data_IF_013654450695
#
_entry.id   IF_013654450695
#
_cell.length_a   1.000
_cell.length_b   1.000
_cell.length_c   1.000
_cell.angle_alpha   90.00
_cell.angle_beta   90.00
_cell.angle_gamma   90.00
#
_symmetry.space_group_name_H-M   'P 1'
#
loop_
_entity.id
_entity.type
_entity.pdbx_description
1 polymer ?
#
# COMPACT_ATOMS: atom_id res chain seq x y z
N UNK A 1 27.17 -16.59 4.29
CA UNK A 1 26.43 -15.66 4.36
C UNK A 1 25.19 -15.63 4.76
N UNK A 2 24.55 -14.23 5.49
CA UNK A 2 23.38 -14.01 6.46
C UNK A 2 22.16 -13.65 5.70
N UNK A 3 21.62 -14.31 5.05
CA UNK A 3 20.44 -14.08 4.59
C UNK A 3 19.30 -13.02 5.75
N UNK A 4 18.88 -12.27 5.66
CA UNK A 4 17.91 -11.91 6.69
C UNK A 4 16.79 -12.47 6.38
N UNK A 5 16.39 -13.72 7.28
CA UNK A 5 14.95 -14.27 7.30
C UNK A 5 14.07 -13.05 7.43
N UNK A 6 13.27 -12.85 6.26
CA UNK A 6 12.15 -12.18 6.34
C UNK A 6 11.62 -12.24 5.12
N UNK A 7 10.05 -13.00 5.90
CA UNK A 7 8.58 -13.21 4.98
C UNK A 7 8.33 -14.62 4.21
N UNK A 8 7.89 -15.78 5.38
CA UNK A 8 6.85 -16.31 4.16
C UNK A 8 6.39 -17.49 4.81
N UNK A 9 5.08 -16.59 5.79
CA UNK A 9 4.45 -18.00 6.74
C UNK A 9 2.95 -17.20 7.25
N UNK A 10 1.90 -17.24 6.11
CA UNK A 10 0.84 -16.94 6.64
C UNK A 10 -0.86 -17.45 5.41
N UNK A 11 -0.69 -18.36 6.10
CA UNK A 11 -2.28 -18.57 5.23
C UNK A 11 -2.28 -19.65 6.82
N UNK A 12 -3.79 -19.64 7.34
CA UNK A 12 -4.50 -20.55 7.67
C UNK A 12 -5.73 -19.91 9.01
N UNK A 13 -7.11 -19.59 8.59
CA UNK A 13 -8.15 -19.84 8.76
C UNK A 13 -8.42 -18.98 10.18
N UNK A 14 -9.73 -18.17 9.98
CA UNK A 14 -10.31 -17.09 10.85
C UNK A 14 -11.56 -17.42 10.98
N UNK A 15 -13.12 -17.94 12.06
CA UNK A 15 -14.01 -17.81 12.21
C UNK A 15 -14.63 -17.02 11.88
N UNK A 16 -15.77 -17.11 11.53
CA UNK A 16 -16.83 -16.21 10.66
C UNK A 16 -17.68 -15.28 11.54
N UNK A 17 -17.23 -14.23 12.86
CA UNK A 17 -18.14 -13.58 13.54
C UNK A 17 -18.97 -12.69 12.50
N UNK A 18 -20.14 -12.48 12.77
CA UNK A 18 -21.10 -11.90 11.82
C UNK A 18 -21.05 -10.28 12.47
N UNK A 19 -19.44 -9.76 11.70
CA UNK A 19 -18.74 -8.06 12.02
C UNK A 19 -20.26 -7.35 11.50
N UNK A 20 -20.34 -6.05 12.12
CA UNK A 20 -21.39 -5.23 11.61
C UNK A 20 -20.52 -4.55 10.21
N UNK A 21 -21.78 -4.61 9.40
CA UNK A 21 -21.41 -4.14 8.10
C UNK A 21 -20.79 -2.78 7.79
N UNK A 22 -19.48 -2.61 8.84
CA UNK A 22 -18.96 -1.29 8.15
C UNK A 22 -18.53 -1.35 7.02
N UNK A 23 -18.64 0.00 5.83
CA UNK A 23 -18.63 0.20 4.20
C UNK A 23 -19.81 -0.08 3.92
N UNK A 24 -21.06 -0.39 4.70
CA UNK A 24 -21.83 -0.45 4.10
C UNK A 24 -22.34 1.17 3.28
N UNK A 25 -23.33 0.85 2.01
CA UNK A 25 -24.09 2.46 1.94
C UNK A 25 -25.10 2.59 2.90
N UNK A 26 -25.18 3.82 2.83
CA UNK A 26 -26.44 4.58 3.78
C UNK A 26 -26.78 5.70 3.20
N UNK A 27 -27.84 6.40 3.86
CA UNK A 27 -28.70 7.53 2.99
C UNK A 27 -29.15 8.44 4.10
N UNK A 28 -29.20 9.87 3.76
CA UNK A 28 -29.56 10.79 4.32
C UNK A 28 -30.80 11.59 3.17
N UNK A 29 -31.90 11.54 3.83
CA UNK A 29 -33.39 11.87 2.90
C UNK A 29 -32.90 13.45 2.98
N UNK A 30 -33.42 14.57 2.27
CA UNK A 30 -33.12 16.01 2.30
C UNK A 30 -34.15 16.60 1.41
N UNK A 31 -35.38 16.82 1.48
CA UNK A 31 -36.65 17.12 0.59
C UNK A 31 -37.30 15.85 0.14
N UNK A 32 -36.84 15.43 -1.15
CA UNK A 32 -37.16 14.82 -2.17
C UNK A 32 -35.71 13.69 -2.69
N UNK A 33 -34.95 14.52 -2.08
CA UNK A 33 -33.46 14.32 -2.48
C UNK A 33 -32.96 13.15 -1.54
N UNK A 34 -32.40 11.72 -1.81
CA UNK A 34 -31.32 10.80 -1.18
C UNK A 34 -30.02 11.05 -1.41
N UNK A 35 -29.45 11.58 -0.41
CA UNK A 35 -27.75 11.91 -0.15
C UNK A 35 -27.27 10.62 0.44
N UNK A 36 -26.36 9.86 -0.56
CA UNK A 36 -25.53 8.68 -0.46
C UNK A 36 -24.76 9.21 0.43
N UNK A 37 -24.02 8.02 1.30
CA UNK A 37 -22.54 7.66 1.78
C UNK A 37 -22.33 6.74 2.50
N UNK A 38 -21.48 6.44 3.33
CA UNK A 38 -20.87 4.93 3.83
C UNK A 38 -20.98 4.83 5.33
N UNK A 39 -21.55 3.99 5.91
CA UNK A 39 -21.54 3.76 7.50
C UNK A 39 -19.98 3.23 7.53
N UNK A 40 -19.40 4.11 8.56
CA UNK A 40 -17.91 4.23 8.86
C UNK A 40 -18.36 4.60 10.41
N UNK A 41 -17.11 4.24 11.11
CA UNK A 41 -16.97 4.75 13.22
C UNK A 41 -17.45 6.52 12.46
N UNK A 42 -17.65 6.89 13.60
CA UNK A 42 -17.63 8.92 14.03
C UNK A 42 -16.01 9.39 13.75
N UNK A 43 -15.59 8.64 14.55
CA UNK A 43 -13.99 9.53 14.15
C UNK A 43 -13.14 8.90 13.33
N UNK A 44 -13.65 8.32 12.03
CA UNK A 44 -13.68 8.32 11.18
C UNK A 44 -13.76 9.40 10.17
N UNK A 45 -15.04 9.32 10.25
CA UNK A 45 -15.45 10.34 8.91
C UNK A 45 -15.23 11.94 9.26
N UNK A 46 -13.32 12.14 8.96
CA UNK A 46 -13.31 13.23 8.99
C UNK A 46 -12.77 13.69 7.70
N UNK A 47 -11.93 15.25 6.86
CA UNK A 47 -11.55 15.61 5.95
C UNK A 47 -9.84 15.49 6.08
N UNK A 48 -9.47 14.84 5.23
CA UNK A 48 -7.84 14.49 5.20
C UNK A 48 -6.71 16.03 4.84
N UNK A 49 -6.01 15.67 5.98
CA UNK A 49 -5.02 17.05 5.60
C UNK A 49 -4.71 17.17 3.90
N UNK A 50 -4.74 18.51 3.95
CA UNK A 50 -4.70 18.73 2.25
C UNK A 50 -5.75 18.74 1.35
N UNK A 51 -6.74 17.68 1.76
CA UNK A 51 -8.10 18.25 0.91
C UNK A 51 -8.85 18.83 1.29
N UNK A 52 -9.61 19.47 0.21
CA UNK A 52 -10.89 20.38 0.28
C UNK A 52 -11.71 19.66 0.00
N UNK A 53 -12.97 19.49 0.78
CA UNK A 53 -14.38 18.29 0.63
C UNK A 53 -14.82 18.93 2.10
N UNK A 54 -16.28 18.74 1.16
CA UNK A 54 -17.04 18.30 2.40
C UNK A 54 -17.41 17.18 3.36
N UNK A 55 -17.85 17.02 4.18
CA UNK A 55 -17.91 15.98 5.62
C UNK A 55 -19.45 16.36 6.18
N UNK A 56 -20.06 15.66 6.25
CA UNK A 56 -21.55 15.17 6.88
C UNK A 56 -21.00 14.16 7.74
N UNK A 57 -21.24 13.88 8.94
CA UNK A 57 -21.66 13.12 9.93
C UNK A 57 -23.16 13.01 9.86
N UNK A 58 -24.29 11.87 9.58
CA UNK A 58 -25.32 11.76 9.42
C UNK A 58 -25.51 10.69 10.98
N UNK A 59 -25.70 11.18 12.41
CA UNK A 59 -26.09 10.33 13.08
C UNK A 59 -27.91 10.04 13.26
N UNK A 60 -28.08 8.95 13.03
CA UNK A 60 -29.41 8.30 13.50
C UNK A 60 -29.81 7.85 15.06
N UNK A 61 -30.96 8.07 15.28
CA UNK A 61 -31.18 7.07 17.11
C UNK A 61 -32.29 6.30 16.12
N UNK A 62 -32.60 4.98 17.32
CA UNK A 62 -33.47 4.02 16.96
C UNK A 62 -34.59 4.45 17.07
N UNK A 63 -35.78 4.26 15.88
CA UNK A 63 -35.78 3.07 14.96
C UNK A 63 -35.30 3.74 13.91
N UNK A 64 -34.88 4.86 13.20
CA UNK A 64 -33.76 5.33 12.23
C UNK A 64 -32.51 5.51 12.12
N UNK A 65 -31.96 4.77 12.15
CA UNK A 65 -30.39 4.62 12.28
C UNK A 65 -30.02 4.29 10.84
N UNK A 66 -29.40 5.17 10.28
CA UNK A 66 -29.06 4.84 8.47
C UNK A 66 -27.89 4.17 8.75
N UNK A 67 -27.19 3.22 9.33
CA UNK A 67 -26.36 2.22 9.58
C UNK A 67 -27.06 1.18 10.43
N UNK A 68 -28.10 0.89 9.79
CA UNK A 68 -29.36 -0.69 11.02
C UNK A 68 -28.33 -1.68 11.57
N UNK A 69 -27.64 -2.02 10.98
CA UNK A 69 -26.79 -3.11 11.30
C UNK A 69 -25.53 -3.19 12.16
N UNK A 70 -25.33 -2.25 12.44
CA UNK A 70 -23.65 -1.77 13.40
C UNK A 70 -23.88 -1.33 14.27
N UNK A 71 -22.76 -1.12 15.31
CA UNK A 71 -22.87 -0.78 16.06
C UNK A 71 -22.83 1.13 16.80
N UNK A 72 -23.79 1.26 17.89
CA UNK A 72 -24.04 2.83 18.21
C UNK A 72 -23.04 4.04 17.76
N UNK A 73 -21.64 3.39 18.19
CA UNK A 73 -20.51 4.11 17.49
C UNK A 73 -19.94 4.53 15.87
N UNK A 74 -20.87 3.65 14.64
CA UNK A 74 -20.95 3.79 13.41
C UNK A 74 -21.69 4.88 12.75
N UNK A 75 -21.44 5.72 11.58
CA UNK A 75 -22.81 6.97 11.67
C UNK A 75 -22.45 6.32 10.29
N UNK A 76 -23.46 7.08 9.20
CA UNK A 76 -23.64 7.65 7.90
C UNK A 76 -22.56 8.73 7.66
N UNK A 77 -21.42 9.07 7.21
CA UNK A 77 -20.80 9.32 6.67
C UNK A 77 -21.10 9.76 4.91
N UNK A 78 -20.94 11.04 4.84
CA UNK A 78 -21.41 11.86 3.54
C UNK A 78 -20.68 12.51 3.30
N UNK A 79 -19.50 12.13 2.28
CA UNK A 79 -17.78 13.09 2.10
C UNK A 79 -18.15 12.85 0.53
N UNK A 80 -17.89 14.39 0.41
CA UNK A 80 -17.33 15.08 -1.28
C UNK A 80 -15.98 15.61 -1.18
N UNK A 81 -15.43 15.57 -2.46
CA UNK A 81 -14.21 16.00 -2.28
C UNK A 81 -13.91 16.59 -3.32
N UNK A 82 -13.69 17.85 -3.66
CA UNK A 82 -13.12 18.85 -4.96
C UNK A 82 -11.26 19.14 -4.94
N UNK A 83 -10.16 18.66 -3.84
CA UNK A 83 -9.29 18.61 -4.18
C UNK A 83 -8.79 17.74 -2.79
N UNK A 84 -8.14 16.42 -3.70
CA UNK A 84 -7.10 15.37 -3.25
C UNK A 84 -6.27 16.16 -2.05
N UNK A 85 -5.96 15.08 -1.38
CA UNK A 85 -4.41 15.01 -0.92
C UNK A 85 -3.06 15.29 -1.32
N UNK A 86 -3.10 15.08 -2.62
CA UNK A 86 -1.73 15.32 -3.21
C UNK A 86 -1.53 16.47 -3.88
N UNK A 87 -3.24 17.05 -3.72
CA UNK A 87 -2.82 18.39 -4.48
C UNK A 87 -3.81 18.63 -5.35
N UNK A 88 -4.20 17.57 -6.22
CA UNK A 88 -4.86 17.59 -7.48
C UNK A 88 -6.31 18.14 -6.89
N UNK A 89 -6.90 18.88 -8.19
CA UNK A 89 -8.08 19.53 -8.26
C UNK A 89 -9.70 18.75 -8.92
N UNK A 90 -10.77 18.67 -8.22
CA UNK A 90 -11.77 17.77 -9.34
C UNK A 90 -12.38 19.43 -9.23
N UNK A 91 -13.45 19.13 -10.52
CA UNK A 91 -14.19 20.27 -10.84
C UNK A 91 -15.33 20.38 -9.90
N UNK A 92 -15.28 21.81 -9.56
CA UNK A 92 -16.69 22.17 -8.31
C UNK A 92 -18.07 21.45 -8.68
N UNK A 93 -18.46 21.51 -9.61
CA UNK A 93 -19.99 20.84 -10.02
C UNK A 93 -20.07 19.05 -10.48
N UNK A 94 -18.79 19.04 -10.34
CA UNK A 94 -18.83 17.41 -10.29
C UNK A 94 -17.54 16.80 -9.18
N UNK A 95 -18.14 16.97 -7.65
CA UNK A 95 -16.97 16.56 -6.71
C UNK A 95 -16.69 14.98 -6.85
N UNK A 96 -16.29 14.31 -6.14
CA UNK A 96 -15.57 12.86 -5.86
C UNK A 96 -16.67 12.61 -4.62
N UNK A 97 -17.14 11.45 -4.40
CA UNK A 97 -18.12 11.15 -3.46
C UNK A 97 -17.49 9.74 -2.98
N UNK A 98 -17.42 9.80 -1.81
CA UNK A 98 -17.30 8.31 -1.03
C UNK A 98 -17.97 7.58 -0.83
N UNK A 99 -17.72 6.47 -1.38
CA UNK A 99 -18.89 5.41 -1.86
C UNK A 99 -17.93 3.81 -1.26
N UNK A 100 -19.00 2.58 -0.70
CA UNK A 100 -18.35 1.46 -1.21
C UNK A 100 -17.82 1.54 -2.71
N UNK A 101 -17.06 0.92 -2.98
CA UNK A 101 -16.81 0.72 -4.24
C UNK A 101 -17.65 -0.24 -5.03
N UNK A 102 -18.19 -1.40 -4.45
CA UNK A 102 -19.25 -2.03 -5.44
C UNK A 102 -20.45 -1.05 -5.71
N UNK A 103 -20.68 0.05 -5.57
CA UNK A 103 -21.64 1.05 -5.85
C UNK A 103 -21.10 2.42 -6.94
N UNK A 104 -19.87 2.00 -7.03
CA UNK A 104 -19.37 2.83 -8.27
C UNK A 104 -19.26 2.86 -9.69
N UNK A 105 -20.54 3.18 -10.57
CA UNK A 105 -20.99 2.63 -11.77
C UNK A 105 -19.56 3.50 -12.59
N UNK A 106 -18.73 2.77 -12.72
CA UNK A 106 -17.49 2.69 -13.52
C UNK A 106 -17.73 3.23 -14.70
N UNK A 107 -18.70 2.93 -15.37
CA UNK A 107 -19.06 3.16 -17.06
C UNK A 107 -18.81 4.65 -16.94
N UNK A 108 -19.44 5.33 -15.78
CA UNK A 108 -19.35 6.80 -15.61
C UNK A 108 -18.42 7.74 -14.72
N UNK A 109 -17.92 6.67 -14.00
CA UNK A 109 -17.15 7.31 -13.01
C UNK A 109 -15.20 6.63 -12.86
N UNK A 110 -14.35 6.97 -12.34
CA UNK A 110 -13.68 5.95 -12.42
C UNK A 110 -13.09 6.25 -10.62
N UNK A 111 -11.90 5.15 -9.63
CA UNK A 111 -11.79 4.77 -8.58
C UNK A 111 -10.88 5.82 -8.57
N UNK A 112 -10.25 6.56 -7.24
CA UNK A 112 -9.05 6.90 -6.54
C UNK A 112 -9.09 6.16 -5.49
N UNK A 113 -8.40 5.41 -5.43
CA UNK A 113 -7.52 4.09 -4.37
C UNK A 113 -6.59 4.90 -3.11
N UNK A 114 -6.48 6.29 -3.16
CA UNK A 114 -5.68 7.10 -2.14
C UNK A 114 -6.42 7.22 -0.98
N UNK A 115 -6.06 7.56 0.05
CA UNK A 115 -6.76 7.32 1.43
C UNK A 115 -7.99 8.47 1.28
N UNK A 116 -8.52 8.99 0.12
CA UNK A 116 -9.27 10.48 0.17
C UNK A 116 -10.46 10.12 0.77
N UNK A 117 -10.99 8.54 1.20
CA UNK A 117 -12.13 8.04 1.67
C UNK A 117 -11.99 7.43 3.33
N UNK A 118 -12.85 7.70 4.15
CA UNK A 118 -13.14 6.78 5.46
C UNK A 118 -13.28 5.31 5.19
N UNK A 119 -12.48 4.48 6.43
CA UNK A 119 -13.04 3.14 5.69
C UNK A 119 -12.57 2.50 5.79
N UNK A 120 -12.86 1.27 5.23
CA UNK A 120 -11.78 0.34 4.54
C UNK A 120 -11.51 0.45 3.01
N UNK A 121 -10.32 -0.51 2.61
CA UNK A 121 -10.29 -0.48 1.33
C UNK A 121 -11.20 -0.43 -0.03
N UNK A 122 -12.27 -0.80 0.77
CA UNK A 122 -13.87 -1.27 -0.30
C UNK A 122 -14.55 0.25 0.14
N UNK A 123 -14.34 1.08 0.49
CA UNK A 123 -15.05 2.65 0.37
C UNK A 123 -13.36 3.10 -0.20
N UNK A 124 -14.02 4.31 -1.29
CA UNK A 124 -12.86 4.53 -2.08
C UNK A 124 -13.88 5.73 -3.08
N UNK A 125 -12.76 6.74 -3.16
CA UNK A 125 -13.67 8.01 -4.30
C UNK A 125 -13.80 7.79 -5.40
N UNK A 126 -15.36 7.58 -6.24
CA UNK A 126 -16.04 7.45 -6.99
C UNK A 126 -16.05 9.22 -7.57
N UNK A 127 -15.36 9.29 -8.47
CA UNK A 127 -15.31 10.39 -9.41
C UNK A 127 -15.65 10.71 -10.63
N UNK A 128 -16.61 11.45 -11.23
CA UNK A 128 -17.52 11.35 -12.31
C UNK A 128 -16.09 11.58 -13.67
N UNK A 129 -16.30 10.79 -14.49
CA UNK A 129 -15.21 10.43 -15.70
C UNK A 129 -15.28 11.89 -16.20
N UNK A 130 -15.92 12.96 -16.14
CA UNK A 130 -15.95 14.27 -17.23
C UNK A 130 -14.80 15.16 -15.67
N UNK A 131 -14.20 14.73 -15.18
CA UNK A 131 -12.72 15.10 -14.38
C UNK A 131 -11.57 14.69 -15.15
N UNK A 132 -11.75 13.58 -16.15
CA UNK A 132 -10.58 13.13 -16.67
C UNK A 132 -10.41 14.10 -17.86
N UNK A 133 -11.04 14.55 -18.22
CA UNK A 133 -11.55 15.78 -19.42
C UNK A 133 -11.06 17.03 -19.47
N UNK A 134 -10.63 17.23 -17.96
CA UNK A 134 -10.27 18.20 -18.04
C UNK A 134 -8.30 19.31 -18.10
N UNK A 135 -7.39 17.80 -18.66
CA UNK A 135 -6.12 18.16 -18.52
C UNK A 135 -5.62 18.16 -20.42
N UNK A 136 -6.73 18.61 -20.90
CA UNK A 136 -6.23 18.69 -22.90
C UNK A 136 -5.84 20.33 -22.92
N UNK A 137 -5.89 20.84 -22.23
CA UNK A 137 -5.39 22.13 -22.24
C UNK A 137 -4.80 22.77 -21.64
N UNK A 138 -3.43 22.46 -20.73
CA UNK A 138 -2.34 23.18 -19.38
C UNK A 138 -1.35 22.95 -20.59
N UNK A 139 -0.70 23.43 -21.35
CA UNK A 139 1.10 23.70 -21.64
C UNK A 139 1.29 24.20 -20.28
N UNK A 140 2.36 23.51 -19.72
CA UNK A 140 3.43 23.56 -19.11
C UNK A 140 3.86 22.17 -18.51
N UNK A 141 5.09 21.50 -18.66
CA UNK A 141 6.01 20.80 -17.94
C UNK A 141 6.15 19.35 -18.36
N UNK A 142 5.98 18.64 -18.96
CA UNK A 142 7.10 17.15 -19.28
C UNK A 142 5.81 15.76 -18.58
N UNK A 143 4.84 16.40 -19.52
CA UNK A 143 3.82 14.85 -19.08
C UNK A 143 4.05 14.34 -20.25
N UNK A 144 4.77 12.88 -19.97
CA UNK A 144 5.04 12.01 -21.11
C UNK A 144 3.84 11.35 -21.01
N UNK A 145 3.53 10.96 -22.69
CA UNK A 145 1.91 10.38 -23.00
C UNK A 145 2.01 9.35 -22.44
N UNK A 146 0.96 8.70 -21.28
CA UNK A 146 0.79 7.18 -21.40
C UNK A 146 0.53 6.45 -22.89
N UNK A 147 1.84 6.09 -23.09
CA UNK A 147 2.15 5.20 -23.85
C UNK A 147 1.96 3.77 -23.68
N UNK A 148 1.61 2.55 -24.56
CA UNK A 148 1.27 1.48 -24.20
C UNK A 148 2.65 0.57 -24.47
N UNK A 149 4.07 1.83 -24.11
CA UNK A 149 5.73 1.47 -24.38
C UNK A 149 6.12 1.81 -23.03
N UNK A 150 6.55 0.28 -22.59
CA UNK A 150 7.26 0.23 -20.95
C UNK A 150 8.22 1.40 -20.90
N UNK A 151 8.31 1.64 -19.55
CA UNK A 151 9.22 2.66 -19.41
C UNK A 151 10.23 2.22 -19.46
N UNK A 152 11.31 3.11 -20.24
CA UNK A 152 12.85 2.75 -19.68
C UNK A 152 14.06 3.16 -19.21
N UNK A 153 14.68 3.40 -19.75
CA UNK A 153 16.34 3.97 -18.98
C UNK A 153 16.57 5.61 -18.89
N UNK A 154 15.65 6.17 -19.95
CA UNK A 154 15.62 7.52 -20.27
C UNK A 154 14.47 8.38 -19.78
N UNK A 155 13.18 7.72 -19.10
CA UNK A 155 12.24 8.13 -18.31
C UNK A 155 12.18 7.17 -17.31
N UNK A 156 13.22 6.53 -16.56
CA UNK A 156 13.17 5.82 -15.53
C UNK A 156 11.79 6.32 -14.35
N UNK A 157 11.05 7.38 -14.12
CA UNK A 157 10.41 7.96 -13.47
C UNK A 157 8.86 7.67 -13.81
N UNK A 158 8.92 7.29 -15.17
CA UNK A 158 7.06 7.16 -16.03
C UNK A 158 6.70 5.23 -15.82
N UNK A 159 5.31 5.70 -15.45
CA UNK A 159 4.47 4.65 -14.51
C UNK A 159 3.43 4.73 -15.28
N UNK A 160 2.19 3.62 -15.46
CA UNK A 160 1.54 3.35 -16.48
C UNK A 160 0.27 3.56 -15.57
N UNK A 161 0.21 4.50 -14.24
CA UNK A 161 -0.80 5.14 -13.41
C UNK A 161 -0.65 6.71 -13.76
N UNK A 162 0.75 7.28 -13.96
CA UNK A 162 1.28 8.84 -14.30
C UNK A 162 1.49 8.90 -12.17
N UNK A 163 1.56 7.92 -11.15
CA UNK A 163 1.57 7.93 -9.93
C UNK A 163 3.03 7.57 -9.96
N UNK A 164 3.78 7.72 -8.64
CA UNK A 164 5.00 7.70 -8.49
C UNK A 164 5.33 5.79 -8.79
N UNK A 165 6.60 5.23 -8.45
CA UNK A 165 6.81 3.82 -8.93
C UNK A 165 6.56 3.16 -7.52
N UNK A 166 6.78 3.72 -6.47
CA UNK A 166 6.56 3.12 -5.17
C UNK A 166 4.83 2.86 -4.95
N UNK A 167 4.14 3.79 -5.31
CA UNK A 167 2.73 3.55 -5.33
C UNK A 167 2.29 2.81 -6.21
N UNK A 168 2.69 2.28 -7.35
CA UNK A 168 2.21 0.96 -8.06
C UNK A 168 2.82 -0.37 -7.46
N UNK A 169 3.94 -0.24 -7.06
CA UNK A 169 5.59 -1.45 -6.69
C UNK A 169 4.75 -1.67 -5.05
N UNK A 170 4.57 -1.26 -4.36
CA UNK A 170 4.11 -1.57 -2.91
C UNK A 170 2.30 -2.33 -2.55
N UNK A 171 1.65 -2.24 -3.25
CA UNK A 171 0.71 -2.90 -3.24
C UNK A 171 0.68 -3.91 -3.61
N UNK A 172 1.52 -4.51 -4.35
CA UNK A 172 2.13 -5.65 -4.94
C UNK A 172 3.17 -6.35 -3.95
N UNK A 173 3.90 -5.48 -3.41
CA UNK A 173 4.70 -5.91 -2.31
C UNK A 173 4.24 -6.59 -1.14
N UNK A 174 2.91 -5.44 -0.72
CA UNK A 174 2.31 -6.10 0.32
C UNK A 174 1.48 -7.10 0.24
N UNK A 175 0.66 -7.45 -0.91
CA UNK A 175 -0.07 -8.80 -0.85
C UNK A 175 0.71 -10.30 -0.37
N UNK A 176 2.07 -9.51 -0.14
CA UNK A 176 2.86 -10.46 0.41
C UNK A 176 3.61 -10.81 1.43
N UNK A 177 3.62 -9.43 1.72
CA UNK A 177 3.48 -8.85 3.27
C UNK A 177 2.55 -9.57 4.21
N UNK A 178 2.73 -10.40 5.45
CA UNK A 178 1.50 -10.97 6.37
C UNK A 178 1.50 -9.94 7.36
N UNK A 179 0.25 -10.29 8.29
CA UNK A 179 -0.02 -9.38 9.23
C UNK A 179 0.89 -9.30 10.19
N UNK A 180 1.00 -8.85 11.71
CA UNK A 180 1.83 -8.94 12.45
C UNK A 180 2.20 -10.51 12.80
N UNK A 181 3.35 -11.03 13.40
CA UNK A 181 3.92 -12.42 13.38
C UNK A 181 4.95 -12.47 14.59
N UNK A 182 5.00 -13.57 15.61
CA UNK A 182 6.05 -13.13 16.85
C UNK A 182 6.52 -14.89 16.27
N UNK A 183 6.50 -14.90 15.94
CA UNK A 183 7.67 -16.44 15.45
C UNK A 183 8.55 -16.76 16.62
N UNK A 184 8.82 -17.71 17.73
CA UNK A 184 9.99 -17.51 18.41
C UNK A 184 11.31 -18.23 17.98
N UNK A 185 11.23 -18.58 16.61
CA UNK A 185 12.40 -19.57 15.66
C UNK A 185 12.47 -18.52 14.63
N UNK A 186 12.13 -17.74 14.44
CA UNK A 186 12.31 -16.31 13.85
C UNK A 186 13.42 -15.43 13.92
N UNK A 187 14.55 -15.10 14.04
CA UNK A 187 15.60 -14.34 15.16
C UNK A 187 15.35 -13.07 14.49
N UNK A 188 14.51 -12.85 12.64
CA UNK A 188 14.05 -11.24 12.82
C UNK A 188 13.12 -10.83 13.71
N UNK A 189 12.50 -11.26 14.53
CA UNK A 189 11.85 -11.26 16.07
C UNK A 189 12.45 -10.64 17.27
N UNK A 190 13.78 -11.40 17.01
CA UNK A 190 14.66 -11.10 18.26
C UNK A 190 15.66 -9.74 18.41
N UNK A 191 15.11 -9.30 19.53
CA UNK A 191 15.83 -7.87 19.65
C UNK A 191 16.06 -7.69 21.45
N UNK A 192 17.31 -7.55 21.49
CA UNK A 192 18.35 -7.59 23.12
C UNK A 192 17.35 -8.95 23.84
N UNK A 193 17.39 -10.29 22.92
CA UNK A 193 17.35 -11.32 23.96
C UNK A 193 15.58 -11.39 24.17
N UNK A 194 15.08 -10.40 23.63
CA UNK A 194 13.31 -10.53 23.72
C UNK A 194 12.64 -10.80 22.44
N UNK A 195 11.77 -11.81 22.05
CA UNK A 195 10.71 -11.57 21.42
C UNK A 195 9.79 -10.65 21.12
N UNK A 196 9.82 -9.43 19.61
CA UNK A 196 9.06 -8.69 19.57
C UNK A 196 7.91 -9.48 17.97
N UNK A 197 7.33 -8.74 17.57
CA UNK A 197 7.02 -8.88 16.41
C UNK A 197 7.68 -7.89 14.96
N UNK A 198 6.99 -9.00 13.65
CA UNK A 198 7.10 -8.71 12.64
C UNK A 198 6.16 -8.00 11.97
N UNK A 199 6.04 -6.82 11.60
CA UNK A 199 4.40 -6.12 10.76
C UNK A 199 4.63 -5.85 9.50
N UNK A 200 4.11 -6.18 8.90
CA UNK A 200 4.34 -5.86 7.48
C UNK A 200 5.59 -6.10 6.99
N UNK A 201 6.34 -7.01 7.58
CA UNK A 201 7.80 -7.06 6.95
C UNK A 201 9.11 -6.39 7.94
N UNK A 202 8.40 -6.07 8.53
CA UNK A 202 9.11 -4.52 9.52
C UNK A 202 9.91 -5.76 10.62
N UNK A 203 10.67 -5.65 11.00
CA UNK A 203 11.10 -6.33 12.18
C UNK A 203 11.59 -5.37 13.55
N UNK A 204 11.39 -6.07 14.71
CA UNK A 204 11.59 -5.11 16.06
C UNK A 204 12.92 -3.81 16.01
N UNK A 205 13.71 -4.40 15.53
CA UNK A 205 14.99 -4.09 15.35
C UNK A 205 14.91 -3.18 14.32
N UNK A 206 14.57 -3.03 13.23
CA UNK A 206 14.30 -2.35 11.67
C UNK A 206 13.69 -1.12 12.33
N UNK A 207 12.42 -1.66 12.59
CA UNK A 207 11.36 -0.24 13.01
C UNK A 207 11.64 0.54 14.12
N UNK A 208 12.69 -0.06 15.29
CA UNK A 208 12.43 0.51 16.58
C UNK A 208 14.42 1.89 15.37
N UNK A 209 15.02 0.84 15.05
CA UNK A 209 16.23 2.62 14.27
C UNK A 209 15.75 3.31 13.28
N UNK A 210 14.44 2.54 12.94
CA UNK A 210 13.93 3.46 11.72
C UNK A 210 12.44 4.44 12.00
N UNK A 211 12.40 4.37 13.49
CA UNK A 211 11.10 4.74 14.17
C UNK A 211 10.88 6.22 13.71
N UNK A 212 11.95 7.00 13.38
CA UNK A 212 11.42 8.35 12.57
C UNK A 212 10.74 8.20 11.50
N UNK A 213 10.28 7.08 10.84
CA UNK A 213 9.31 6.72 9.88
C UNK A 213 7.94 6.66 10.37
N UNK A 214 7.63 6.51 11.90
CA UNK A 214 6.72 5.91 12.77
C UNK A 214 6.12 7.37 13.86
N UNK A 215 6.45 8.87 13.42
CA UNK A 215 6.51 9.22 14.50
C UNK A 215 4.98 9.52 15.05
N UNK A 216 4.10 9.95 14.20
CA UNK A 216 2.37 9.19 15.24
C UNK A 216 2.58 8.30 15.90
N UNK A 217 2.91 7.19 16.45
CA UNK A 217 3.32 6.17 17.09
C UNK A 217 4.77 6.63 18.10
N UNK A 218 4.81 7.83 18.33
CA UNK A 218 6.19 7.76 18.87
C UNK A 218 6.24 8.56 20.84
N UNK A 219 4.75 8.75 20.83
CA UNK A 219 4.79 9.52 22.17
C UNK A 219 3.79 8.56 23.00
N UNK A 220 3.27 7.38 21.86
CA UNK A 220 2.85 6.02 22.51
C UNK A 220 3.22 4.65 22.71
N UNK A 221 4.17 4.68 21.60
CA UNK A 221 4.80 2.91 21.58
C UNK A 221 5.98 2.78 21.71
N UNK A 222 6.65 4.01 22.53
CA UNK A 222 8.52 4.22 22.52
C UNK A 222 8.73 3.91 24.19
N UNK A 223 7.84 3.27 24.58
CA UNK A 223 8.58 3.24 26.01
C UNK A 223 8.73 1.20 26.32
N UNK A 224 8.48 0.45 25.14
CA UNK A 224 9.36 -0.68 24.93
C UNK A 224 10.04 -0.67 23.28
N UNK A 225 11.32 -0.81 23.02
CA UNK A 225 12.03 -0.63 21.47
C UNK A 225 11.62 -2.32 21.03
N UNK A 226 11.08 -3.44 22.12
CA UNK A 226 11.03 -4.48 21.61
C UNK A 226 9.50 -5.05 20.52
N UNK A 227 8.40 -4.07 21.55
CA UNK A 227 6.96 -3.70 20.69
C UNK A 227 6.84 -2.82 20.16
N UNK A 228 7.94 -1.56 20.18
CA UNK A 228 7.17 -0.64 19.50
C UNK A 228 6.38 -0.89 18.13
N UNK A 229 7.04 -1.61 17.39
CA UNK A 229 6.20 -2.23 15.81
C UNK A 229 4.97 -2.56 16.19
N UNK A 230 4.91 -3.69 16.83
CA UNK A 230 3.48 -3.95 16.99
C UNK A 230 2.84 -3.05 17.63
N UNK A 231 2.98 -2.09 18.72
CA UNK A 231 2.24 -1.01 18.95
C UNK A 231 1.97 -0.03 17.90
N UNK A 232 2.99 0.60 16.94
CA UNK A 232 2.35 0.99 16.33
C UNK A 232 1.18 0.47 14.90
N UNK A 233 1.64 -0.56 14.76
CA UNK A 233 0.66 -0.92 13.58
C UNK A 233 -0.83 -1.29 14.57
N UNK A 234 -1.08 -1.41 15.98
CA UNK A 234 -2.27 -1.76 16.40
C UNK A 234 -2.58 -0.49 16.52
N UNK A 235 -1.79 0.58 17.23
CA UNK A 235 -2.74 1.82 17.59
C UNK A 235 -3.03 2.62 15.89
N UNK A 236 -2.38 2.30 14.66
CA UNK A 236 -3.10 2.83 13.65
C UNK A 236 -2.58 1.99 12.26
N UNK A 237 -2.77 1.07 11.54
CA UNK A 237 -2.88 0.40 10.67
C UNK A 237 -2.87 0.56 9.19
N UNK A 238 -3.59 1.59 9.17
CA UNK A 238 -3.26 2.86 7.62
C UNK A 238 -1.86 3.83 7.95
N UNK A 239 -1.87 4.38 8.87
CA UNK A 239 -0.69 5.67 9.42
C UNK A 239 0.78 4.66 8.97
N UNK A 240 0.47 2.95 9.95
CA UNK A 240 1.26 2.33 9.89
C UNK A 240 1.92 1.57 8.67
N UNK A 241 1.08 1.14 7.72
CA UNK A 241 1.24 0.83 6.00
C UNK A 241 2.05 2.44 5.44
N UNK A 242 1.51 3.63 5.70
CA UNK A 242 1.62 4.73 4.88
C UNK A 242 3.65 4.72 5.25
N UNK A 243 3.85 4.71 6.43
CA UNK A 243 4.96 5.08 6.94
C UNK A 243 6.01 3.64 6.88
N UNK A 244 5.16 2.73 6.58
CA UNK A 244 6.60 1.32 5.94
C UNK A 244 6.43 1.76 4.90
N UNK A 245 5.52 2.22 3.89
CA UNK A 245 5.44 2.34 2.55
C UNK A 245 6.93 3.49 2.06
N UNK A 246 7.12 4.30 3.13
CA UNK A 246 8.03 5.29 3.41
C UNK A 246 9.50 4.76 3.77
N UNK A 247 9.13 3.64 4.55
CA UNK A 247 10.56 3.27 5.03
C UNK A 247 11.30 2.58 3.91
N UNK A 248 10.07 2.16 3.27
CA UNK A 248 10.58 1.10 1.57
C UNK A 248 11.14 1.80 0.65
N UNK A 249 10.55 2.89 0.72
CA UNK A 249 11.37 3.81 -1.05
C UNK A 249 12.04 4.08 -0.23
N UNK A 250 12.16 5.06 0.64
CA UNK A 250 12.99 6.25 0.35
C UNK A 250 14.40 5.53 1.81
N UNK A 251 14.04 4.50 2.06
CA UNK A 251 15.32 3.63 3.08
C UNK A 251 15.91 2.61 1.75
N UNK A 252 15.23 1.90 1.97
CA UNK A 252 15.73 0.44 1.24
C UNK A 252 15.84 0.95 -0.24
N UNK A 253 14.96 1.27 -0.30
CA UNK A 253 14.89 0.90 -2.07
C UNK A 253 16.23 2.29 -2.78
N UNK A 254 16.32 3.09 -1.93
CA UNK A 254 17.48 4.32 -2.16
C UNK A 254 18.45 3.65 -2.23
N UNK A 255 18.79 3.17 -0.70
CA UNK A 255 20.29 2.37 -0.49
C UNK A 255 20.33 1.02 -1.71
N UNK A 256 19.46 0.46 -2.30
CA UNK A 256 19.81 -0.64 -3.22
C UNK A 256 20.09 0.40 -4.28
N UNK A 257 19.55 1.26 -4.74
CA UNK A 257 19.73 2.37 -6.26
C UNK A 257 18.19 1.96 -6.83
N UNK A 258 17.79 1.55 -6.54
CA UNK A 258 16.14 1.18 -7.01
C UNK A 258 15.78 2.64 -8.05
N UNK A 259 16.16 4.10 -7.29
CA UNK A 259 15.35 5.10 -7.44
C UNK A 259 15.96 5.10 -9.30
N UNK A 260 16.75 4.74 -10.03
CA UNK A 260 17.09 5.13 -11.58
C UNK A 260 16.90 3.76 -12.06
N UNK A 261 15.80 2.92 -11.67
CA UNK A 261 15.67 1.86 -12.58
C UNK A 261 14.04 2.12 -12.77
N UNK A 262 13.49 2.25 -14.31
CA UNK A 262 12.15 2.12 -14.49
C UNK A 262 11.81 0.79 -14.11
N UNK A 263 9.81 0.72 -14.19
CA UNK A 263 9.31 0.10 -13.99
C UNK A 263 9.22 -0.60 -15.11
N UNK A 264 8.84 -2.42 -15.07
CA UNK A 264 8.41 -2.84 -13.93
C UNK A 264 9.67 -3.62 -13.31
N UNK A 265 10.90 -3.30 -13.53
CA UNK A 265 12.06 -3.85 -12.90
C UNK A 265 12.34 -2.76 -11.80
N UNK A 266 11.74 -1.75 -11.33
CA UNK A 266 11.70 -1.04 -9.99
C UNK A 266 10.97 -1.77 -8.88
N UNK A 267 9.94 -2.45 -9.21
CA UNK A 267 9.46 -3.29 -7.96
C UNK A 267 10.27 -4.08 -7.90
N UNK A 268 10.51 -5.07 -8.93
CA UNK A 268 11.42 -6.37 -8.64
C UNK A 268 12.82 -6.03 -7.56
N UNK A 269 13.37 -4.72 -8.15
CA UNK A 269 15.02 -4.17 -6.98
C UNK A 269 14.22 -4.13 -5.80
N UNK A 270 13.00 -3.01 -5.39
CA UNK A 270 12.42 -3.11 -4.37
C UNK A 270 12.35 -4.14 -3.35
N UNK A 271 11.36 -5.12 -3.87
CA UNK A 271 10.97 -6.32 -3.43
C UNK A 271 12.57 -6.87 -2.83
N UNK A 272 13.33 -6.94 -3.82
CA UNK A 272 14.76 -7.68 -3.59
C UNK A 272 15.65 -6.49 -1.97
N UNK A 273 15.20 -5.81 -2.06
CA UNK A 273 15.51 -4.63 -1.00
C UNK A 273 15.56 -4.90 -0.19
N UNK A 274 14.12 -5.39 0.92
CA UNK A 274 13.21 -5.44 1.62
C UNK A 274 14.24 -6.57 2.15
N UNK A 275 14.74 -7.68 2.01
CA UNK A 275 15.55 -8.82 1.88
C UNK A 275 16.73 -8.69 2.49
N UNK A 276 17.69 -7.52 2.34
CA UNK A 276 19.03 -7.09 1.96
C UNK A 276 18.98 -6.00 1.21
N UNK A 277 18.87 -4.33 1.65
CA UNK A 277 19.19 -3.47 0.76
C UNK A 277 20.42 -3.43 0.20
N UNK A 278 21.55 -3.97 1.18
CA UNK A 278 23.36 -3.82 0.52
C UNK A 278 23.18 -5.29 -0.71
N UNK A 279 22.59 -6.20 0.07
CA UNK A 279 22.87 -7.12 -1.58
C UNK A 279 22.18 -7.00 -2.46
N UNK A 280 20.92 -6.08 -2.73
CA UNK A 280 20.25 -5.95 -3.36
C UNK A 280 21.03 -4.82 -4.50
N UNK A 281 21.50 -3.82 -3.17
CA UNK A 281 22.42 -2.92 -4.28
C UNK A 281 23.62 -3.81 -4.52
N UNK A 282 24.79 -4.49 -4.72
CA UNK A 282 25.27 -5.48 -5.01
C UNK A 282 24.74 -5.68 -6.33
N UNK A 283 23.53 -6.49 -6.31
CA UNK A 283 23.16 -7.48 -7.72
C UNK A 283 23.06 -6.28 -8.63
N UNK A 284 22.38 -5.07 -8.44
CA UNK A 284 22.24 -3.86 -8.98
C UNK A 284 23.55 -3.02 -10.14
N UNK A 285 24.76 -3.29 -9.18
CA UNK A 285 25.64 -2.56 -9.30
C UNK A 285 26.67 -4.00 -10.59
N UNK A 286 26.41 -4.82 -10.38
CA UNK A 286 27.34 -5.69 -10.68
C UNK A 286 26.22 -6.27 -12.35
N UNK A 287 25.22 -5.69 -12.41
CA UNK A 287 24.04 -6.33 -13.03
C UNK A 287 23.41 -5.00 -13.88
N UNK A 288 24.25 -3.97 -14.42
CA UNK A 288 23.84 -2.90 -14.63
C UNK A 288 22.33 -2.84 -15.65
N UNK A 289 21.60 -2.52 -15.59
CA UNK A 289 20.79 -2.21 -16.67
C UNK A 289 21.17 -1.83 -18.33
N UNK A 290 21.99 -1.67 -18.55
CA UNK A 290 22.85 -0.95 -19.98
C UNK A 290 22.03 -0.91 -21.21
N UNK A 291 21.83 -1.69 -21.66
CA UNK A 291 21.26 -1.44 -23.25
C UNK A 291 19.74 -2.26 -23.23
N UNK A 292 19.09 -3.36 -22.03
CA UNK A 292 17.76 -4.59 -21.95
C UNK A 292 16.63 -2.99 -21.67
N UNK A 293 15.54 -3.67 -22.03
CA UNK A 293 14.59 -3.26 -21.89
C UNK A 293 14.38 -2.97 -20.35
N UNK A 294 12.88 -2.30 -19.94
CA UNK A 294 12.94 -2.69 -18.56
C UNK A 294 12.29 -4.03 -18.05
N UNK A 295 11.64 -4.64 -19.05
CA UNK A 295 11.00 -5.72 -18.97
C UNK A 295 12.30 -7.05 -18.89
N UNK A 296 12.84 -7.31 -19.71
CA UNK A 296 13.87 -8.15 -19.92
C UNK A 296 14.71 -7.87 -18.37
N UNK A 297 15.33 -6.63 -18.35
CA UNK A 297 16.08 -6.59 -16.85
C UNK A 297 15.38 -7.41 -15.62
N UNK A 298 13.52 -6.68 -15.66
CA UNK A 298 13.07 -7.08 -14.50
C UNK A 298 12.85 -8.52 -14.38
N UNK A 299 13.18 -9.42 -15.49
CA UNK A 299 13.04 -10.82 -15.33
C UNK A 299 14.65 -11.20 -15.03
N UNK A 300 15.41 -10.07 -15.50
CA UNK A 300 17.37 -10.96 -14.78
C UNK A 300 17.15 -10.37 -13.61
N UNK A 301 16.96 -9.73 -12.86
CA UNK A 301 16.70 -9.34 -11.63
C UNK A 301 15.77 -10.42 -10.86
N UNK A 302 14.92 -10.79 -11.63
CA UNK A 302 14.09 -11.82 -10.75
C UNK A 302 14.57 -13.34 -11.04
N UNK A 303 15.08 -13.53 -11.63
CA UNK A 303 16.13 -14.80 -12.28
C UNK A 303 17.31 -14.93 -10.93
N UNK A 304 17.97 -14.01 -11.16
CA UNK A 304 19.17 -13.83 -10.16
C UNK A 304 18.41 -13.67 -8.71
N UNK A 305 17.45 -13.55 -8.04
CA UNK A 305 16.75 -13.88 -7.18
C UNK A 305 16.18 -14.89 -6.75
N UNK A 306 15.75 -15.70 -7.38
CA UNK A 306 15.41 -16.90 -7.32
C UNK A 306 16.27 -18.39 -7.29
N UNK A 307 17.54 -17.71 -7.94
CA UNK A 307 18.69 -18.92 -8.18
C UNK A 307 19.27 -18.57 -6.50
N UNK A 308 19.37 -16.68 -6.30
CA UNK A 308 20.47 -16.66 -4.99
C UNK A 308 19.17 -17.38 -3.67
N UNK A 309 18.20 -17.41 -3.99
CA UNK A 309 17.62 -18.17 -2.70
C UNK A 309 17.38 -19.93 -3.00
N UNK A 310 17.26 -19.99 -4.05
CA UNK A 310 17.74 -21.81 -4.05
C UNK A 310 19.36 -22.39 -3.55
N UNK A 311 20.22 -21.14 -3.76
CA UNK A 311 21.51 -21.54 -3.48
C UNK A 311 21.44 -21.31 -1.99
N UNK A 312 20.64 -20.29 -1.56
CA UNK A 312 21.35 -20.24 0.10
C UNK A 312 20.25 -21.35 0.74
N UNK A 313 18.82 -21.80 -0.14
CA UNK A 313 18.06 -22.96 0.41
C UNK A 313 19.14 -24.23 0.66
N UNK A 314 20.02 -24.58 -0.59
CA UNK A 314 20.83 -25.79 -0.78
C UNK A 314 21.83 -25.43 0.71
N UNK A 315 21.63 -24.15 0.77
CA UNK A 315 23.45 -24.30 1.54
C UNK A 315 22.96 -24.16 2.95
N UNK A 316 22.15 -24.00 3.23
CA UNK A 316 21.47 -23.93 4.96
C UNK A 316 19.98 -24.54 5.20
N UNK A 317 19.57 -25.53 5.26
CA UNK A 317 18.51 -26.48 5.47
C UNK A 317 17.44 -25.40 6.08
N UNK A 318 17.63 -24.88 7.17
CA UNK A 318 16.58 -23.71 7.77
C UNK A 318 15.98 -22.82 6.96
N UNK A 319 16.76 -22.58 5.72
CA UNK A 319 15.83 -22.01 4.71
C UNK A 319 14.76 -22.48 3.53
N UNK A 320 15.04 -24.17 3.88
CA UNK A 320 13.82 -24.91 3.05
C UNK A 320 12.47 -24.54 3.15
N UNK A 321 12.20 -24.42 4.13
CA UNK A 321 10.68 -23.89 4.69
C UNK A 321 10.15 -22.98 3.99
N UNK A 322 11.15 -21.96 3.67
CA UNK A 322 11.14 -20.45 2.94
C UNK A 322 10.98 -20.81 1.56
N UNK A 323 11.44 -21.81 1.13
CA UNK A 323 12.09 -21.53 -0.53
C UNK A 323 10.81 -21.75 -1.40
N UNK A 324 9.72 -22.59 -1.22
CA UNK A 324 8.24 -22.48 -1.70
C UNK A 324 7.61 -21.39 -1.74
N UNK A 325 7.95 -20.73 -0.67
CA UNK A 325 7.32 -19.45 -0.48
C UNK A 325 7.68 -18.07 -1.47
N UNK A 326 9.30 -18.32 -1.64
CA UNK A 326 10.47 -17.47 -2.50
C UNK A 326 9.84 -17.50 -3.80
N UNK A 327 9.68 -18.59 -3.84
CA UNK A 327 9.39 -19.28 -5.55
C UNK A 327 7.80 -18.68 -5.92
N UNK A 328 6.91 -18.95 -5.25
CA UNK A 328 5.62 -18.03 -5.38
C UNK A 328 5.52 -16.74 -5.36
N UNK A 329 6.91 -16.23 -4.67
CA UNK A 329 6.85 -14.45 -4.46
C UNK A 329 7.26 -14.09 -6.19
N UNK A 330 8.66 -15.23 -6.78
CA UNK A 330 8.55 -14.49 -7.61
C UNK A 330 7.91 -15.19 -8.54
N UNK A 331 7.31 -15.89 -8.79
CA UNK A 331 6.54 -16.45 -10.06
C UNK A 331 5.19 -15.34 -10.16
N UNK A 332 4.93 -14.57 -8.65
CA UNK A 332 3.96 -13.30 -8.78
C UNK A 332 4.45 -11.94 -9.13
N UNK A 333 5.98 -11.78 -9.17
CA UNK A 333 6.69 -11.02 -10.03
C UNK A 333 6.90 -11.08 -11.34
N UNK A 334 6.76 -12.38 -12.25
CA UNK A 334 6.84 -12.88 -13.31
C UNK A 334 5.57 -12.35 -14.05
N UNK A 335 4.27 -12.37 -13.08
CA UNK A 335 2.92 -12.11 -13.71
C UNK A 335 2.91 -10.45 -13.57
N UNK A 336 3.45 -9.79 -12.36
CA UNK A 336 3.50 -8.54 -12.73
C UNK A 336 4.57 -8.03 -13.91
N UNK A 337 5.24 -8.28 -14.13
CA UNK A 337 6.31 -7.95 -15.53
C UNK A 337 5.61 -8.02 -16.57
N UNK A 338 5.02 -9.79 -16.77
CA UNK A 338 4.04 -9.75 -18.05
C UNK A 338 2.85 -8.93 -18.56
N UNK A 339 2.32 -8.27 -17.29
CA UNK A 339 1.06 -7.41 -17.00
C UNK A 339 1.42 -5.75 -16.92
N UNK A 340 2.26 -5.52 -16.66
CA UNK A 340 2.97 -3.38 -16.06
C UNK A 340 2.55 -3.03 -17.83
N UNK A 341 3.12 -3.70 -19.21
CA UNK A 341 3.15 -2.60 -20.62
C UNK A 341 2.83 -4.31 -21.09
#
# INVERSE_FOLDING_TARGET
MRFSYKLLTVFLVSPSFVFGRTDDRCFKQVGNKKIEGVCVYDYQCEKQRGQIASVEKYEGSYPNWPCPNDPDNVICCIKSVTKLTNGDTLRNDAPGRCININYCNTNDNYLISSPECPGSQQVQLCVPNINKESDNNVVIGNDVPVTNTCPTVRNPNATKSGKSKAYESLPQIFQNEGLCQNMSDDRGNQMNGRIGYTCMGVTPSTGWENKKYYQYALSRCSNDPVLFIKCAFDLNKEKFKESTSNLYAQRFGSIAGCDSIPQPAYFVCLDLSLNGPYRARDIIRENPIGNMSSKEYARKLNDISRQDFIDAAYSNASQYQFLQGWLNRCAARDKYIDNYC
#
